data_IF_799296216347
#
_entry.id   IF_799296216347
#
_cell.length_a   1.000
_cell.length_b   1.000
_cell.length_c   1.000
_cell.angle_alpha   90.00
_cell.angle_beta   90.00
_cell.angle_gamma   90.00
#
_symmetry.space_group_name_H-M   'P 1'
#
loop_
_entity.id
_entity.type
_entity.pdbx_description
1 polymer ?
#
# COMPACT_ATOMS: atom_id res chain seq x y z
N UNK A 1 8.06 -29.14 27.90
CA UNK A 1 9.19 -27.98 27.87
C UNK A 1 10.64 -28.66 26.51
N UNK A 2 10.77 -30.10 26.61
CA UNK A 2 11.66 -30.58 25.37
C UNK A 2 11.22 -30.18 23.71
N UNK A 3 9.80 -30.39 23.93
CA UNK A 3 9.35 -29.85 22.53
C UNK A 3 9.61 -28.22 21.88
N UNK A 4 8.98 -27.89 22.75
CA UNK A 4 9.28 -26.20 22.48
C UNK A 4 10.98 -26.06 22.21
N UNK A 5 11.73 -26.25 22.80
CA UNK A 5 13.11 -25.93 22.80
C UNK A 5 13.75 -26.60 21.45
N UNK A 6 13.11 -27.36 21.17
CA UNK A 6 13.31 -28.56 19.76
C UNK A 6 12.84 -27.59 18.41
N UNK A 7 11.78 -27.36 18.54
CA UNK A 7 10.94 -26.23 17.67
C UNK A 7 11.47 -24.46 17.48
N UNK A 8 12.02 -24.15 18.87
CA UNK A 8 12.84 -23.04 18.92
C UNK A 8 14.64 -23.22 18.59
N UNK A 9 14.93 -24.30 18.76
CA UNK A 9 16.47 -24.31 17.67
C UNK A 9 16.57 -24.53 16.61
N UNK A 10 14.91 -25.27 15.90
CA UNK A 10 14.81 -25.39 14.17
C UNK A 10 14.28 -24.38 13.82
N UNK A 11 13.68 -23.58 14.28
CA UNK A 11 12.90 -22.30 14.02
C UNK A 11 14.44 -21.15 13.96
N UNK A 12 15.31 -21.16 14.94
CA UNK A 12 16.78 -19.98 14.95
C UNK A 12 17.86 -20.68 13.40
N UNK A 13 17.84 -21.89 13.18
CA UNK A 13 19.11 -22.35 12.45
C UNK A 13 18.11 -21.99 11.30
N UNK A 14 16.57 -22.08 11.01
CA UNK A 14 16.17 -20.91 9.42
C UNK A 14 16.91 -19.84 8.98
N UNK A 15 16.86 -19.54 7.49
CA UNK A 15 17.85 -18.71 6.81
C UNK A 15 16.75 -17.39 7.47
N UNK A 16 17.36 -15.77 7.78
CA UNK A 16 16.61 -14.82 7.83
C UNK A 16 15.47 -14.60 6.40
N UNK A 17 15.77 -15.41 5.35
CA UNK A 17 15.10 -14.63 3.96
C UNK A 17 13.82 -15.63 4.08
N UNK A 18 13.96 -16.95 4.67
CA UNK A 18 13.02 -17.69 5.14
C UNK A 18 12.03 -17.17 6.25
N UNK A 19 12.64 -16.83 7.45
CA UNK A 19 11.86 -16.46 8.20
C UNK A 19 10.83 -14.89 7.53
N UNK A 20 11.87 -14.40 7.05
CA UNK A 20 11.08 -12.49 6.68
C UNK A 20 9.84 -13.47 5.96
N UNK A 21 9.84 -14.55 4.69
CA UNK A 21 8.68 -14.98 3.67
C UNK A 21 7.88 -15.55 4.32
N UNK A 22 8.15 -16.44 5.57
CA UNK A 22 6.77 -16.87 6.45
C UNK A 22 6.49 -15.37 6.95
N UNK A 23 6.80 -14.81 8.12
CA UNK A 23 6.01 -13.58 8.91
C UNK A 23 5.33 -13.06 7.17
N UNK A 24 5.87 -12.50 6.48
CA UNK A 24 5.24 -11.86 5.25
C UNK A 24 3.76 -12.52 4.98
N UNK A 25 3.75 -13.80 4.58
CA UNK A 25 3.36 -14.67 4.09
C UNK A 25 2.04 -14.91 5.75
N UNK A 26 2.06 -14.93 6.48
CA UNK A 26 1.25 -15.14 7.63
C UNK A 26 0.60 -13.55 7.81
N UNK A 27 0.95 -12.79 7.91
CA UNK A 27 0.08 -11.17 7.52
C UNK A 27 -0.24 -11.22 6.43
N UNK A 28 -0.49 -11.29 5.26
CA UNK A 28 -0.88 -11.20 4.60
C UNK A 28 -2.56 -12.02 3.91
N UNK A 29 -1.98 -13.66 4.91
CA UNK A 29 -3.32 -14.18 5.32
C UNK A 29 -4.01 -13.47 6.34
N UNK A 30 -3.56 -12.25 7.25
CA UNK A 30 -4.17 -12.25 8.36
C UNK A 30 -4.84 -11.00 8.10
N UNK A 31 -4.39 -10.62 7.33
CA UNK A 31 -4.93 -8.75 6.90
C UNK A 31 -6.32 -9.42 5.61
N UNK A 32 -6.10 -11.10 5.02
CA UNK A 32 -7.41 -11.14 4.32
C UNK A 32 -8.49 -11.60 5.04
N UNK A 33 -8.31 -12.04 6.04
CA UNK A 33 -9.41 -12.89 6.60
C UNK A 33 -9.88 -11.90 7.87
N UNK A 34 -9.35 -10.72 8.23
CA UNK A 34 -9.95 -9.08 8.34
C UNK A 34 -10.43 -8.97 7.40
N UNK A 35 -10.40 -8.56 5.98
CA UNK A 35 -10.51 -8.26 5.33
C UNK A 35 -12.34 -8.89 4.79
N UNK A 36 -12.33 -10.18 4.89
CA UNK A 36 -13.11 -10.88 4.95
C UNK A 36 -14.52 -10.69 5.94
N UNK A 37 -14.04 -9.97 6.54
CA UNK A 37 -14.81 -10.17 8.36
C UNK A 37 -15.53 -8.88 7.91
N UNK A 38 -14.70 -7.97 7.74
CA UNK A 38 -14.73 -6.36 7.42
C UNK A 38 -15.98 -6.12 6.23
N UNK A 39 -15.96 -6.76 5.08
CA UNK A 39 -16.43 -6.36 3.90
C UNK A 39 -18.19 -6.30 4.12
N UNK A 40 -18.31 -7.86 5.38
CA UNK A 40 -20.27 -7.52 5.29
C UNK A 40 -20.46 -6.77 7.13
N UNK A 41 -19.53 -6.35 7.17
CA UNK A 41 -19.90 -5.57 8.77
C UNK A 41 -20.20 -3.79 8.19
N UNK A 42 -19.38 -3.94 7.16
CA UNK A 42 -19.33 -2.66 6.56
C UNK A 42 -20.87 -2.27 5.37
N UNK A 43 -21.29 -3.43 4.56
CA UNK A 43 -21.76 -3.69 3.79
C UNK A 43 -23.57 -4.02 4.53
N UNK A 44 -23.58 -3.99 5.88
CA UNK A 44 -24.91 -3.69 7.15
C UNK A 44 -25.12 -2.68 7.63
N UNK A 45 -24.05 -2.01 7.98
CA UNK A 45 -23.60 -0.98 8.60
C UNK A 45 -24.02 0.50 7.39
N UNK A 46 -23.72 0.53 6.37
CA UNK A 46 -23.83 1.65 5.36
C UNK A 46 -25.17 1.44 4.64
N UNK A 47 -25.44 2.29 4.28
CA UNK A 47 -26.89 2.45 3.07
C UNK A 47 -26.27 1.79 1.66
N UNK A 48 -27.08 2.01 1.01
CA UNK A 48 -26.89 1.58 -0.32
C UNK A 48 -26.00 2.50 -1.39
N UNK A 49 -27.04 4.13 -0.84
CA UNK A 49 -25.74 4.72 -1.73
C UNK A 49 -24.40 5.35 -0.79
N UNK A 50 -24.37 5.31 0.84
CA UNK A 50 -22.90 5.65 0.81
C UNK A 50 -22.31 4.10 0.06
N UNK A 51 -22.99 2.94 0.31
CA UNK A 51 -21.74 1.81 0.22
C UNK A 51 -21.80 1.94 -1.77
N UNK A 52 -22.43 2.43 -2.24
CA UNK A 52 -22.09 3.46 -3.85
C UNK A 52 -20.96 4.02 -4.18
N UNK A 53 -21.14 5.13 -3.47
CA UNK A 53 -20.24 6.10 -3.39
C UNK A 53 -19.09 5.67 -3.08
N UNK A 54 -18.45 4.89 -1.83
CA UNK A 54 -17.20 4.47 -1.60
C UNK A 54 -16.96 3.57 -3.08
N UNK A 55 -17.65 2.77 -3.40
CA UNK A 55 -17.44 1.65 -4.91
C UNK A 55 -16.63 2.84 -5.52
N UNK A 56 -17.40 3.80 -6.38
CA UNK A 56 -17.12 5.02 -7.21
C UNK A 56 -15.81 5.50 -6.64
N UNK A 57 -15.78 5.95 -5.23
CA UNK A 57 -14.64 6.33 -4.60
C UNK A 57 -13.58 5.43 -5.18
N UNK A 58 -13.18 4.79 -4.57
CA UNK A 58 -12.20 3.05 -4.61
C UNK A 58 -11.48 2.92 -6.06
N UNK A 59 -13.15 2.96 -7.04
CA UNK A 59 -12.53 2.64 -8.03
C UNK A 59 -12.00 3.67 -8.69
N UNK A 60 -12.62 5.20 -8.96
CA UNK A 60 -11.28 6.02 -9.25
C UNK A 60 -9.92 6.24 -8.40
N UNK A 61 -9.97 6.11 -7.51
CA UNK A 61 -8.68 6.14 -6.58
C UNK A 61 -7.72 4.76 -6.93
N UNK A 62 -8.27 3.76 -7.56
CA UNK A 62 -7.35 2.50 -8.30
C UNK A 62 -6.64 3.44 -9.81
N UNK A 63 -7.75 4.12 -10.77
CA UNK A 63 -7.85 4.70 -12.10
C UNK A 63 -6.11 5.59 -10.98
N UNK A 64 -6.30 6.11 -10.71
CA UNK A 64 -5.43 7.87 -10.40
C UNK A 64 -3.96 7.30 -9.49
N UNK A 65 -4.61 6.07 -9.07
CA UNK A 65 -3.05 5.45 -8.45
C UNK A 65 -2.57 4.32 -9.74
N UNK A 66 -3.25 4.47 -10.49
CA UNK A 66 -2.20 3.55 -12.19
C UNK A 66 -1.49 4.87 -12.65
N UNK A 67 -2.01 5.95 -13.31
CA UNK A 67 -1.72 6.83 -13.87
C UNK A 67 -0.69 7.43 -12.85
N UNK A 68 -0.69 8.21 -11.22
CA UNK A 68 0.29 9.18 -10.48
C UNK A 68 1.63 7.85 -10.68
N UNK A 69 0.99 6.46 -9.88
CA UNK A 69 2.40 5.94 -10.11
C UNK A 69 2.90 4.90 -11.36
N UNK A 70 2.44 4.98 -12.37
CA UNK A 70 3.41 4.51 -13.30
C UNK A 70 3.42 2.68 -12.76
N UNK A 71 2.43 2.02 -12.20
CA UNK A 71 3.00 1.04 -11.61
C UNK A 71 4.66 0.64 -11.09
N UNK A 72 5.34 1.72 -10.93
CA UNK A 72 7.01 1.89 -10.56
C UNK A 72 6.80 1.16 -9.28
N UNK A 73 6.02 0.89 -8.13
CA UNK A 73 6.05 0.26 -7.22
C UNK A 73 6.23 -1.24 -7.43
N UNK A 74 6.44 -1.85 -8.58
CA UNK A 74 5.85 -3.87 -8.44
C UNK A 74 7.42 -4.14 -9.14
N UNK A 75 7.53 -4.28 -10.30
CA UNK A 75 8.46 -4.94 -10.88
C UNK A 75 9.86 -3.64 -10.82
N UNK A 76 9.66 -2.59 -11.56
CA UNK A 76 10.48 -1.59 -11.73
C UNK A 76 11.13 -1.34 -10.62
N UNK A 77 10.50 -0.79 -9.06
CA UNK A 77 11.61 -1.18 -7.73
C UNK A 77 11.89 -1.99 -7.57
N UNK A 78 11.62 -3.04 -7.64
CA UNK A 78 12.38 -4.55 -7.31
C UNK A 78 13.62 -4.81 -7.88
N UNK A 79 13.18 -4.38 -9.06
CA UNK A 79 14.50 -4.64 -9.99
C UNK A 79 15.83 -3.84 -9.88
N UNK A 80 15.30 -2.19 -9.59
CA UNK A 80 15.93 -1.28 -9.11
C UNK A 80 16.62 -1.25 -8.05
N UNK A 81 16.36 -1.84 -7.10
CA UNK A 81 16.83 -2.31 -5.66
C UNK A 81 18.21 -3.73 -5.72
N UNK A 82 17.77 -4.33 -6.68
CA UNK A 82 18.40 -5.81 -7.37
C UNK A 82 19.93 -4.89 -8.04
N UNK A 83 19.94 -3.83 -9.00
CA UNK A 83 20.44 -3.52 -9.50
C UNK A 83 21.73 -2.44 -8.96
N UNK A 84 20.99 -1.23 -7.86
CA UNK A 84 21.21 -0.20 -7.68
C UNK A 84 21.95 -0.73 -6.12
N UNK A 85 22.93 -1.15 -5.44
CA UNK A 85 22.81 -1.98 -4.52
C UNK A 85 23.63 -0.89 -3.42
N UNK A 86 24.38 -0.21 -4.29
CA UNK A 86 25.13 0.56 -3.49
C UNK A 86 24.78 1.90 -3.17
N UNK A 87 23.45 2.39 -3.91
CA UNK A 87 22.62 3.41 -3.66
C UNK A 87 21.32 3.24 -3.54
N UNK A 88 20.65 2.48 -2.87
CA UNK A 88 19.40 2.47 -2.46
C UNK A 88 18.42 3.36 -2.16
N UNK A 89 19.07 4.29 -1.14
CA UNK A 89 18.63 5.24 -1.11
C UNK A 89 18.49 6.40 -2.04
N UNK A 90 18.86 6.21 -3.10
CA UNK A 90 18.79 7.83 -3.91
C UNK A 90 18.12 7.30 -4.85
N UNK A 91 17.95 5.84 -4.98
CA UNK A 91 16.93 5.13 -6.18
C UNK A 91 15.44 5.01 -5.23
N UNK A 92 15.45 4.79 -4.10
CA UNK A 92 14.07 4.89 -3.38
C UNK A 92 13.80 6.82 -3.48
N UNK A 93 14.58 7.15 -3.18
CA UNK A 93 14.24 9.34 -3.42
C UNK A 93 13.77 9.27 -4.92
N UNK A 94 14.56 9.08 -5.42
CA UNK A 94 14.28 9.45 -7.23
C UNK A 94 12.43 9.08 -7.51
N UNK A 95 12.19 7.42 -7.04
CA UNK A 95 11.22 6.84 -7.19
C UNK A 95 10.63 7.66 -6.49
N UNK A 96 10.49 7.52 -5.60
CA UNK A 96 9.27 8.39 -4.89
C UNK A 96 9.31 10.07 -5.18
N UNK A 97 10.63 11.10 -5.34
CA UNK A 97 9.84 12.35 -6.14
C UNK A 97 9.14 12.24 -7.43
N UNK A 98 9.65 11.55 -8.39
CA UNK A 98 8.86 10.71 -9.71
C UNK A 98 7.14 10.80 -9.41
N UNK A 99 7.05 9.88 -8.71
CA UNK A 99 5.52 9.88 -8.07
C UNK A 99 4.89 10.80 -7.31
N UNK A 100 5.66 11.86 -6.79
CA UNK A 100 5.14 13.10 -6.26
C UNK A 100 4.78 14.01 -7.22
N UNK A 101 6.16 14.55 -8.37
CA UNK A 101 6.09 14.89 -9.30
C UNK A 101 4.53 14.76 -10.66
N UNK A 102 4.47 13.20 -10.58
CA UNK A 102 3.39 13.09 -11.33
C UNK A 102 2.02 13.37 -10.58
N UNK A 103 2.02 12.90 -9.24
CA UNK A 103 0.81 13.41 -8.70
C UNK A 103 0.05 14.80 -8.35
N UNK A 104 1.59 15.43 -8.04
CA UNK A 104 1.28 16.68 -8.43
C UNK A 104 0.78 17.10 -9.61
N UNK A 105 1.34 17.05 -10.77
CA UNK A 105 0.82 17.01 -12.34
C UNK A 105 -1.04 17.23 -12.28
N UNK A 106 -1.21 15.56 -12.14
CA UNK A 106 -2.49 15.34 -11.99
C UNK A 106 -3.60 16.09 -10.93
N UNK A 107 -3.42 16.70 -9.98
CA UNK A 107 -3.97 17.67 -8.79
C UNK A 107 -4.19 18.96 -9.87
N UNK A 108 -3.24 19.17 -10.00
CA UNK A 108 -3.00 21.01 -10.92
C UNK A 108 -3.73 20.57 -12.44
N UNK A 109 -4.09 19.53 -12.74
CA UNK A 109 -5.05 19.15 -13.67
C UNK A 109 -6.31 19.74 -13.25
N UNK A 110 -6.67 18.55 -12.02
CA UNK A 110 -7.60 18.15 -11.17
C UNK A 110 -8.22 19.73 -10.95
N UNK A 111 -7.62 20.65 -10.43
CA UNK A 111 -7.69 22.04 -9.55
C UNK A 111 -8.48 22.82 -11.04
N UNK A 112 -7.44 22.74 -12.14
CA UNK A 112 -8.64 23.44 -13.41
C UNK A 112 -9.68 23.05 -14.04
N UNK A 113 -9.79 21.68 -13.80
CA UNK A 113 -11.12 21.19 -14.42
C UNK A 113 -11.89 20.45 -13.50
N UNK A 114 -11.85 21.19 -12.32
CA UNK A 114 -12.22 20.45 -11.11
C UNK A 114 -14.17 20.50 -11.31
N UNK A 115 -14.65 21.24 -12.05
CA UNK A 115 -16.01 21.04 -12.04
C UNK A 115 -16.15 20.38 -12.93
N UNK A 116 -16.01 19.60 -14.03
CA UNK A 116 -15.87 18.63 -14.95
C UNK A 116 -15.73 17.47 -14.40
N UNK A 117 -14.89 17.60 -14.16
CA UNK A 117 -13.89 16.34 -13.21
C UNK A 117 -15.06 15.57 -12.41
N UNK A 118 -15.64 16.82 -10.98
CA UNK A 118 -16.65 16.26 -10.05
C UNK A 118 -18.05 15.64 -11.08
N UNK A 119 -17.97 16.51 -11.95
CA UNK A 119 -19.48 15.98 -12.74
C UNK A 119 -19.32 13.97 -13.48
N UNK A 120 -17.76 14.17 -13.52
CA UNK A 120 -17.79 12.77 -14.14
C UNK A 120 -17.99 11.72 -13.18
N UNK A 121 -17.08 12.27 -12.25
CA UNK A 121 -16.87 11.08 -11.04
C UNK A 121 -18.01 11.02 -9.84
N UNK A 122 -18.74 12.04 -10.27
CA UNK A 122 -19.88 11.90 -8.71
C UNK A 122 -19.49 12.14 -7.20
N UNK A 123 -18.06 12.61 -7.37
CA UNK A 123 -17.51 12.81 -5.90
C UNK A 123 -17.54 14.20 -5.60
N UNK A 124 -18.16 14.94 -4.34
CA UNK A 124 -17.56 15.89 -4.54
C UNK A 124 -16.08 16.47 -4.04
N UNK A 125 -16.13 17.72 -4.11
CA UNK A 125 -14.68 17.95 -3.99
C UNK A 125 -13.76 17.62 -2.82
N UNK A 126 -14.19 17.53 -1.60
CA UNK A 126 -13.42 17.17 -0.28
C UNK A 126 -13.07 15.78 -0.35
N UNK A 127 -14.06 15.21 -1.25
CA UNK A 127 -13.60 13.62 -1.34
C UNK A 127 -12.03 13.19 -1.96
N UNK A 128 -12.71 14.51 -3.44
CA UNK A 128 -11.83 14.27 -4.43
C UNK A 128 -10.23 15.27 -3.65
N UNK A 129 -10.22 15.78 -2.66
CA UNK A 129 -8.90 16.59 -2.16
C UNK A 129 -8.64 14.84 -1.13
N UNK A 130 -8.93 14.25 -0.32
CA UNK A 130 -8.92 13.57 0.16
C UNK A 130 -8.41 12.00 -0.33
N UNK A 131 -8.57 12.39 -1.55
CA UNK A 131 -7.98 11.13 -2.70
C UNK A 131 -6.70 11.26 -2.90
N UNK A 132 -6.50 12.67 -3.29
CA UNK A 132 -5.30 13.12 -3.39
C UNK A 132 -4.33 13.18 -2.36
N UNK A 133 -4.64 13.82 -1.42
CA UNK A 133 -3.96 12.97 -0.12
C UNK A 133 -3.42 11.38 0.37
N UNK A 134 -4.57 11.04 0.31
CA UNK A 134 -4.06 9.07 -0.19
C UNK A 134 -2.84 9.25 -1.48
N UNK A 135 -3.12 9.32 -2.41
CA UNK A 135 -2.28 9.45 -3.25
C UNK A 135 -1.65 9.85 -3.56
N UNK A 136 -0.84 10.75 -2.33
CA UNK A 136 0.71 11.25 -1.89
C UNK A 136 1.40 10.05 -0.71
N UNK A 137 0.39 9.72 -0.27
CA UNK A 137 0.88 9.11 1.28
C UNK A 137 0.88 7.31 1.14
N UNK A 138 -0.01 6.99 0.36
CA UNK A 138 -0.01 5.10 0.08
C UNK A 138 1.48 4.73 -0.42
N UNK A 139 1.64 5.52 -1.98
CA UNK A 139 3.17 5.05 -2.55
C UNK A 139 4.18 5.29 -1.87
N UNK A 140 4.53 6.59 -0.86
CA UNK A 140 5.71 6.81 0.15
C UNK A 140 5.95 5.50 0.76
N UNK A 141 4.76 5.08 1.45
CA UNK A 141 4.60 4.02 2.39
C UNK A 141 4.76 2.55 1.88
N UNK A 142 4.41 2.10 0.69
CA UNK A 142 4.60 1.00 -0.42
C UNK A 142 6.04 1.18 -0.43
N UNK A 143 6.74 2.03 -1.09
CA UNK A 143 8.14 1.92 -1.59
C UNK A 143 9.19 1.51 -0.33
N UNK A 144 8.75 2.24 1.10
CA UNK A 144 9.37 1.95 2.10
C UNK A 144 9.06 0.50 2.58
N UNK A 145 7.66 -0.19 2.62
CA UNK A 145 7.28 -1.46 2.59
C UNK A 145 8.05 -2.54 1.53
N UNK A 146 8.46 -2.35 0.65
CA UNK A 146 9.05 -2.82 -0.76
C UNK A 146 10.25 -3.02 -0.18
N UNK A 147 10.85 -1.99 0.58
CA UNK A 147 12.23 -1.46 0.33
C UNK A 147 12.53 -2.69 1.74
N UNK A 148 12.12 -2.73 3.05
CA UNK A 148 12.45 -3.59 3.71
C UNK A 148 11.63 -4.67 3.57
N UNK A 149 11.13 -5.24 2.98
CA UNK A 149 10.93 -6.46 2.40
C UNK A 149 11.92 -7.05 1.57
N UNK A 150 12.81 -6.21 0.85
CA UNK A 150 13.93 -6.45 -0.24
C UNK A 150 15.26 -6.73 1.17
N UNK A 151 15.07 -5.82 2.11
CA UNK A 151 16.19 -5.85 2.91
C UNK A 151 15.79 -7.09 4.05
N UNK A 152 15.29 -7.96 4.12
CA UNK A 152 14.22 -8.93 4.88
C UNK A 152 14.31 -8.42 6.22
N UNK A 153 14.13 -6.96 6.58
CA UNK A 153 13.67 -6.36 7.48
C UNK A 153 12.38 -6.58 8.12
N UNK A 154 11.49 -7.81 8.40
CA UNK A 154 10.11 -8.11 8.84
C UNK A 154 9.41 -7.49 9.72
N UNK A 155 10.01 -7.22 11.02
CA UNK A 155 9.38 -6.42 12.45
C UNK A 155 8.81 -5.35 11.94
N UNK A 156 9.58 -4.38 11.09
CA UNK A 156 8.72 -2.82 11.57
C UNK A 156 7.55 -2.90 10.44
N UNK A 157 7.69 -3.70 9.36
CA UNK A 157 6.71 -4.43 8.36
C UNK A 157 4.94 -4.90 8.70
N UNK A 158 5.65 -6.00 9.58
CA UNK A 158 4.86 -6.72 10.36
C UNK A 158 3.70 -5.97 11.13
N UNK A 159 4.38 -4.94 12.53
CA UNK A 159 4.06 -4.20 13.09
C UNK A 159 3.29 -3.33 12.41
N UNK A 160 3.58 -2.75 11.46
CA UNK A 160 2.71 -1.87 11.09
C UNK A 160 1.59 -2.71 10.29
N UNK A 161 1.84 -3.36 8.80
CA UNK A 161 0.68 -4.13 8.69
C UNK A 161 -0.79 -4.92 9.99
N UNK A 162 -0.26 -5.16 10.49
CA UNK A 162 -0.87 -5.26 12.06
C UNK A 162 -1.74 -4.21 12.78
N UNK A 163 -1.05 -3.44 12.80
CA UNK A 163 -1.50 -1.73 13.38
C UNK A 163 -2.81 -1.25 12.39
N UNK A 164 -2.37 -1.17 11.18
CA UNK A 164 -3.13 -1.00 9.95
C UNK A 164 -4.33 -1.92 9.58
N UNK A 165 -4.54 -3.11 10.21
CA UNK A 165 -5.33 -4.21 9.74
C UNK A 165 -6.46 -4.38 11.33
N UNK A 166 -5.61 -3.47 12.14
CA UNK A 166 -6.58 -3.32 13.86
C UNK A 166 -7.62 -1.73 13.82
N UNK A 167 -7.18 -0.96 13.00
CA UNK A 167 -7.75 0.09 12.86
C UNK A 167 -8.77 0.39 11.92
#
# INVERSE_FOLDING_TARGET
MRHINKILKKYNSIPIAAKATIWFMICSVVQKCISLITTPVFTRLMTTEQYGQFSVYNSWLQIFTIITTLRLNWSVFSKGMSKYKADRDGYTSTMQTLTCILTTIVLVIYLIFRKQINAITELPTYIMLAMFAELYLVPAIDFWTIRKRYEYIYKPVVFRTLLMAAL
#
